data_IF_500916601583
#
_entry.id   IF_500916601583
#
_cell.length_a   1.000
_cell.length_b   1.000
_cell.length_c   1.000
_cell.angle_alpha   90.00
_cell.angle_beta   90.00
_cell.angle_gamma   90.00
#
_symmetry.space_group_name_H-M   'P 1'
#
loop_
_entity.id
_entity.type
_entity.pdbx_description
1 polymer ?
#
# COMPACT_ATOMS: atom_id res chain seq x y z
N UNK A 1 -15.14 5.37 3.72
CA UNK A 1 -14.11 4.11 2.66
C UNK A 1 -12.89 3.65 3.68
N UNK A 2 -13.44 2.41 4.21
CA UNK A 2 -12.57 1.43 5.26
C UNK A 2 -11.51 0.68 4.07
N UNK A 3 -11.37 1.00 3.21
CA UNK A 3 -10.61 -0.40 2.13
C UNK A 3 -9.08 0.34 2.13
N UNK A 4 -8.58 1.43 2.10
CA UNK A 4 -7.24 1.95 1.54
C UNK A 4 -6.31 1.70 2.94
N UNK A 5 -6.79 2.14 4.49
CA UNK A 5 -5.90 1.65 5.73
C UNK A 5 -5.03 0.31 6.06
N UNK A 6 -5.30 -0.42 5.37
CA UNK A 6 -4.38 -1.29 5.25
C UNK A 6 -2.97 -1.31 4.43
N UNK A 7 -3.05 -0.59 3.11
CA UNK A 7 -1.95 -1.28 1.90
C UNK A 7 -0.61 -0.03 2.83
N UNK A 8 -1.58 0.90 3.32
CA UNK A 8 -0.32 1.99 3.81
C UNK A 8 0.47 1.67 5.53
N UNK A 9 0.45 0.27 5.88
CA UNK A 9 0.84 -0.26 6.98
C UNK A 9 1.75 -1.84 6.63
N UNK A 10 2.88 -1.67 7.16
CA UNK A 10 3.51 -2.95 6.62
C UNK A 10 3.06 -3.74 7.68
N UNK A 11 2.88 -5.42 7.13
CA UNK A 11 2.74 -6.73 7.85
C UNK A 11 4.21 -6.90 8.23
N UNK A 12 4.08 -7.01 9.99
CA UNK A 12 5.49 -7.11 10.71
C UNK A 12 5.14 -8.09 11.31
N UNK A 13 6.08 -9.24 11.42
CA UNK A 13 6.33 -10.17 12.21
C UNK A 13 7.14 -9.75 13.77
N UNK A 14 6.96 -9.80 14.85
CA UNK A 14 7.54 -9.09 16.20
C UNK A 14 7.84 -10.00 17.10
N UNK A 15 7.81 -11.82 17.13
CA UNK A 15 7.79 -12.58 17.85
C UNK A 15 9.05 -12.97 18.29
N UNK A 16 10.29 -12.06 17.49
CA UNK A 16 11.28 -12.30 18.02
C UNK A 16 11.74 -10.75 18.60
N UNK A 17 11.16 -10.18 18.99
CA UNK A 17 11.57 -9.34 19.64
C UNK A 17 13.37 -8.80 20.60
N UNK A 18 14.20 -8.38 20.07
CA UNK A 18 13.73 -6.81 19.56
C UNK A 18 13.95 -6.86 17.95
N UNK A 19 13.92 -7.79 17.45
CA UNK A 19 14.43 -8.13 15.78
C UNK A 19 13.19 -8.24 15.24
N UNK A 20 12.65 -6.98 14.35
CA UNK A 20 11.38 -6.90 13.75
C UNK A 20 11.72 -7.55 12.26
N UNK A 21 10.34 -8.59 11.86
CA UNK A 21 10.47 -9.16 10.11
C UNK A 21 9.85 -8.82 9.51
N UNK A 22 9.66 -8.90 8.52
CA UNK A 22 8.69 -8.35 7.14
C UNK A 22 7.81 -9.99 7.26
N UNK A 23 6.70 -9.66 7.13
CA UNK A 23 6.02 -11.36 7.92
C UNK A 23 5.77 -12.41 6.88
N UNK A 24 5.73 -11.56 5.17
CA UNK A 24 5.77 -12.79 4.03
C UNK A 24 7.14 -13.43 3.92
N UNK A 25 8.16 -12.49 3.96
CA UNK A 25 9.59 -12.85 3.67
C UNK A 25 10.41 -13.48 4.83
N UNK A 26 10.08 -13.06 5.74
CA UNK A 26 11.01 -13.08 6.79
C UNK A 26 12.39 -12.19 7.37
N UNK A 27 12.61 -11.46 6.39
CA UNK A 27 13.86 -10.31 5.72
C UNK A 27 13.49 -9.49 6.95
N UNK A 28 14.76 -8.95 7.87
CA UNK A 28 14.33 -7.91 8.63
C UNK A 28 13.88 -6.59 8.71
N UNK A 29 13.36 -5.81 9.02
CA UNK A 29 12.61 -4.68 8.83
C UNK A 29 13.73 -3.71 9.35
N UNK A 30 14.63 -3.25 8.13
CA UNK A 30 15.33 -2.07 8.85
C UNK A 30 14.91 -0.87 8.86
N UNK A 31 15.90 0.37 9.53
CA UNK A 31 14.92 1.59 9.28
C UNK A 31 15.25 2.14 7.74
N UNK A 32 15.91 1.57 6.90
CA UNK A 32 15.99 2.03 5.15
C UNK A 32 14.45 1.58 4.65
N UNK A 33 14.46 0.43 4.83
CA UNK A 33 12.85 -0.17 4.56
C UNK A 33 11.57 0.34 4.79
N UNK A 34 11.64 0.92 6.26
CA UNK A 34 10.70 1.93 7.23
C UNK A 34 10.30 2.84 5.93
N UNK A 35 11.65 3.62 5.71
CA UNK A 35 11.86 4.72 4.87
C UNK A 35 11.05 5.03 3.73
N UNK A 36 11.60 3.74 2.49
CA UNK A 36 10.93 3.45 1.28
C UNK A 36 10.00 3.18 1.53
N UNK A 37 9.03 2.45 2.62
CA UNK A 37 7.95 1.62 2.50
C UNK A 37 7.22 3.01 2.69
N UNK A 38 7.44 4.12 3.73
CA UNK A 38 6.85 5.21 4.20
C UNK A 38 6.92 5.98 2.54
N UNK A 39 8.03 6.54 1.97
CA UNK A 39 7.61 7.00 0.85
C UNK A 39 7.02 6.81 -0.50
N UNK A 40 6.63 5.44 -0.63
CA UNK A 40 6.11 4.32 -1.61
C UNK A 40 4.53 4.46 -0.90
N UNK A 41 4.06 4.45 0.15
CA UNK A 41 2.91 4.58 1.02
C UNK A 41 2.26 5.96 0.23
N UNK A 42 2.89 6.97 1.01
CA UNK A 42 2.78 8.42 0.82
C UNK A 42 2.02 8.79 -0.56
N UNK A 43 3.21 8.04 -1.36
CA UNK A 43 2.86 8.87 -3.03
C UNK A 43 1.45 7.77 -3.78
N UNK A 44 1.56 6.53 -3.27
CA UNK A 44 0.64 5.95 -3.84
C UNK A 44 -0.78 6.66 -3.14
N UNK A 45 -1.19 6.99 -2.35
CA UNK A 45 -2.24 7.15 -1.38
C UNK A 45 -2.63 8.40 -2.12
N UNK A 46 -1.62 9.74 -2.23
CA UNK A 46 -1.94 10.78 -2.89
C UNK A 46 -2.29 10.31 -4.33
N UNK A 47 -1.84 9.58 -4.99
CA UNK A 47 -2.25 9.04 -6.38
C UNK A 47 -3.99 8.16 -6.05
N UNK A 48 -4.25 7.51 -5.46
CA UNK A 48 -5.34 6.81 -4.98
C UNK A 48 -6.60 8.11 -4.76
N UNK A 49 -5.98 8.87 -3.77
CA UNK A 49 -7.13 10.24 -3.59
C UNK A 49 -7.45 10.95 -4.97
N UNK A 50 -6.24 11.15 -5.71
CA UNK A 50 -6.32 11.97 -6.83
C UNK A 50 -7.35 11.46 -8.06
N UNK A 51 -7.11 9.77 -8.19
CA UNK A 51 -7.61 9.47 -9.22
C UNK A 51 -8.89 9.04 -8.68
N UNK A 52 -9.66 9.31 -7.86
CA UNK A 52 -10.75 8.98 -6.88
C UNK A 52 -11.86 10.68 -7.45
N UNK A 53 -10.74 11.09 -6.80
CA UNK A 53 -11.50 13.30 -7.32
C UNK A 53 -11.49 12.81 -8.72
N UNK A 54 -10.70 13.01 -9.30
CA UNK A 54 -10.91 13.33 -10.66
C UNK A 54 -12.22 11.99 -11.40
N UNK A 55 -12.44 10.79 -11.06
CA UNK A 55 -13.12 10.03 -11.87
C UNK A 55 -14.57 10.67 -10.92
N UNK A 56 -15.04 10.52 -9.95
CA UNK A 56 -16.18 11.23 -8.95
C UNK A 56 -16.44 12.41 -9.80
N UNK A 57 -15.68 13.83 -10.23
CA UNK A 57 -15.67 14.68 -10.84
C UNK A 57 -16.39 14.24 -12.26
N UNK A 58 -15.90 13.40 -13.33
CA UNK A 58 -16.52 13.46 -14.20
C UNK A 58 -17.46 12.45 -14.00
N UNK A 59 -18.09 11.97 -12.69
CA UNK A 59 -19.08 10.86 -12.87
C UNK A 59 -19.08 9.67 -13.41
N UNK A 60 -18.36 9.23 -13.01
CA UNK A 60 -17.71 7.71 -13.33
C UNK A 60 -18.66 6.61 -12.34
N UNK A 61 -19.33 5.56 -12.55
CA UNK A 61 -19.96 4.87 -11.90
C UNK A 61 -18.71 4.22 -10.35
N UNK A 62 -18.94 4.49 -9.54
CA UNK A 62 -18.17 4.19 -8.46
C UNK A 62 -17.53 2.58 -8.65
N UNK A 63 -18.10 1.79 -8.95
CA UNK A 63 -17.63 0.38 -9.28
C UNK A 63 -16.10 0.61 -10.23
N UNK A 64 -16.57 1.28 -11.09
CA UNK A 64 -15.68 1.65 -11.96
C UNK A 64 -14.34 2.32 -11.49
N UNK A 65 -14.54 3.44 -10.67
CA UNK A 65 -13.29 4.24 -9.92
C UNK A 65 -13.10 2.91 -8.77
N UNK A 66 -13.42 1.78 -8.27
CA UNK A 66 -12.97 1.15 -7.61
C UNK A 66 -12.02 0.13 -8.10
N UNK A 67 -12.56 -0.19 -9.34
CA UNK A 67 -11.74 -1.03 -10.72
C UNK A 67 -10.35 -0.41 -10.77
N UNK A 68 -10.53 1.05 -10.94
CA UNK A 68 -9.10 1.87 -11.66
C UNK A 68 -8.56 1.99 -10.09
N UNK A 69 -8.81 1.70 -8.98
CA UNK A 69 -8.12 1.93 -7.80
C UNK A 69 -7.36 0.68 -7.81
N UNK A 70 -7.91 -0.51 -8.26
CA UNK A 70 -7.19 -2.11 -8.09
C UNK A 70 -6.19 -1.99 -8.83
N UNK A 71 -6.56 -1.41 -10.37
CA UNK A 71 -5.62 -1.56 -11.61
C UNK A 71 -4.41 -0.64 -11.14
N UNK A 72 -4.62 0.46 -10.22
CA UNK A 72 -3.73 1.40 -9.99
C UNK A 72 -2.76 0.54 -8.92
N UNK A 73 -3.53 0.17 -8.23
CA UNK A 73 -2.58 -0.70 -6.56
C UNK A 73 -1.85 -1.57 -7.49
N UNK A 74 -2.21 -2.34 -8.19
CA UNK A 74 -1.47 -3.80 -9.35
C UNK A 74 -0.08 -2.96 -9.72
N UNK A 75 -0.09 -1.87 -9.88
CA UNK A 75 1.45 -0.92 -10.60
C UNK A 75 2.04 -0.93 -9.16
N UNK A 76 1.78 -1.19 -7.80
CA UNK A 76 2.61 -1.40 -6.40
C UNK A 76 4.13 -1.88 -7.41
N UNK A 77 4.86 -1.05 -6.45
CA UNK A 77 6.21 -1.81 -6.67
C UNK A 77 6.30 -3.01 -5.79
N UNK A 78 7.13 -4.44 -6.90
CA UNK A 78 7.01 -5.59 -6.03
C UNK A 78 7.87 -5.69 -4.52
N UNK A 79 8.36 -4.61 -4.26
CA UNK A 79 9.33 -4.76 -2.93
C UNK A 79 8.70 -4.18 -1.98
N UNK A 80 7.17 -3.47 -2.46
CA UNK A 80 6.72 -2.61 -1.36
C UNK A 80 5.41 -3.53 -1.10
N UNK A 81 4.93 -4.29 -2.49
CA UNK A 81 3.94 -5.38 -2.02
C UNK A 81 4.20 -6.53 -1.12
N UNK A 82 5.60 -6.86 -1.25
CA UNK A 82 6.28 -7.77 -0.09
C UNK A 82 6.11 -7.41 1.33
N UNK A 83 5.99 -6.17 1.48
CA UNK A 83 5.77 -5.64 3.05
C UNK A 83 4.69 -5.33 3.17
N UNK A 84 3.94 -4.45 2.16
CA UNK A 84 2.35 -4.43 2.84
C UNK A 84 1.37 -5.92 2.83
N UNK A 85 1.48 -6.64 1.98
CA UNK A 85 0.89 -7.96 2.06
C UNK A 85 -0.28 -7.71 0.42
N UNK A 86 0.04 -7.29 -0.31
CA UNK A 86 -0.65 -6.48 -1.52
C UNK A 86 -0.21 -8.11 -2.23
N UNK A 87 -1.07 -9.39 -2.22
CA UNK A 87 -0.60 -10.34 -3.08
C UNK A 87 -0.85 -9.48 -5.21
#
# INVERSE_FOLDING_TARGET
>A
MYGCEYIDTPMLYVGDWPIIRIAATGEIFTPEKEAYFKQIADLYHEGRVKLYENEFAKGTPLSEILKKIFEYNDTLPDEFRKMSGWL
#
